data_IF_844919800694
#
_entry.id   IF_844919800694
#
_cell.length_a   1.000
_cell.length_b   1.000
_cell.length_c   1.000
_cell.angle_alpha   90.00
_cell.angle_beta   90.00
_cell.angle_gamma   90.00
#
_symmetry.space_group_name_H-M   'P 1'
#
loop_
_entity.id
_entity.type
_entity.pdbx_description
1 polymer ?
#
# COMPACT_ATOMS: atom_id res chain seq x y z
N UNK A 1 1.76 20.57 12.97
CA UNK A 1 2.81 21.90 13.03
C UNK A 1 2.74 22.23 14.29
N UNK A 2 1.08 22.60 14.31
CA UNK A 2 0.76 22.80 16.38
C UNK A 2 1.42 21.73 17.21
N UNK A 3 1.76 20.88 17.03
CA UNK A 3 2.01 19.66 18.00
C UNK A 3 3.74 19.91 17.92
N UNK A 4 4.48 19.84 16.76
CA UNK A 4 6.01 20.20 17.57
C UNK A 4 6.18 21.81 17.87
N UNK A 5 5.07 22.11 17.97
CA UNK A 5 5.76 23.65 18.82
C UNK A 5 5.26 23.71 20.17
N UNK A 6 5.17 22.90 20.53
CA UNK A 6 4.87 22.35 22.19
C UNK A 6 5.81 22.81 22.88
N UNK A 7 6.00 22.99 24.21
CA UNK A 7 6.94 23.08 24.94
C UNK A 7 7.53 21.78 25.74
N UNK A 8 7.04 20.65 25.19
CA UNK A 8 7.04 19.63 25.88
C UNK A 8 7.50 18.68 25.45
N UNK A 9 8.28 18.97 23.68
CA UNK A 9 8.21 18.46 22.34
C UNK A 9 9.53 18.12 22.50
N UNK A 10 9.99 16.62 22.50
CA UNK A 10 11.19 16.17 23.05
C UNK A 10 11.06 15.19 21.57
N UNK A 11 11.08 15.64 20.10
CA UNK A 11 11.05 14.90 19.43
C UNK A 11 12.00 15.22 18.45
N UNK A 12 13.22 14.61 18.17
CA UNK A 12 14.26 15.74 17.02
C UNK A 12 13.69 15.39 15.94
N UNK A 13 14.67 16.86 15.33
CA UNK A 13 13.87 17.36 13.72
C UNK A 13 14.09 16.22 12.77
N UNK A 14 15.24 14.63 13.24
CA UNK A 14 15.30 13.67 12.39
C UNK A 14 13.92 12.79 12.15
N UNK A 15 13.19 12.92 13.68
CA UNK A 15 11.77 12.46 13.79
C UNK A 15 10.64 13.27 13.12
N UNK A 16 10.86 14.66 13.31
CA UNK A 16 9.75 15.85 12.28
C UNK A 16 10.12 15.74 11.03
N UNK A 17 10.99 15.30 10.56
CA UNK A 17 10.92 15.29 8.96
C UNK A 17 11.00 13.64 8.37
N UNK A 18 10.63 12.83 9.33
CA UNK A 18 10.47 11.52 9.02
C UNK A 18 8.58 11.54 9.04
N UNK A 19 8.17 11.89 9.87
CA UNK A 19 6.86 12.10 10.19
C UNK A 19 6.15 12.97 9.21
N UNK A 20 6.64 13.85 8.56
CA UNK A 20 6.59 15.14 7.40
C UNK A 20 6.36 14.64 6.16
N UNK A 21 7.44 13.41 6.27
CA UNK A 21 7.61 13.01 4.75
C UNK A 21 6.88 11.57 4.80
N UNK A 22 6.25 11.25 5.77
CA UNK A 22 5.02 10.09 5.90
C UNK A 22 4.06 10.43 5.62
N UNK A 23 3.91 12.19 6.11
CA UNK A 23 2.31 12.50 5.46
C UNK A 23 2.09 13.01 4.27
N UNK A 24 3.61 13.62 4.08
CA UNK A 24 3.28 14.02 2.55
C UNK A 24 3.31 12.61 1.30
N UNK A 25 4.05 11.80 1.35
CA UNK A 25 3.91 10.33 0.54
C UNK A 25 2.30 9.82 0.98
N UNK A 26 1.65 9.74 1.93
CA UNK A 26 0.40 9.67 1.83
C UNK A 26 -0.80 10.33 1.03
N UNK A 27 -0.34 11.39 1.56
CA UNK A 27 -1.31 12.63 0.58
C UNK A 27 -1.33 12.52 -0.82
N UNK A 28 0.03 12.38 -1.39
CA UNK A 28 0.66 12.19 -2.61
C UNK A 28 -0.22 10.60 -3.38
N UNK A 29 0.30 10.12 -2.60
CA UNK A 29 -0.71 8.68 -3.11
C UNK A 29 -2.34 8.84 -2.87
N UNK A 30 -2.77 9.87 -2.57
CA UNK A 30 -4.24 10.24 -2.91
C UNK A 30 -4.64 11.59 -3.36
N UNK A 31 -3.24 12.23 -4.10
CA UNK A 31 -3.70 13.35 -4.97
C UNK A 31 -4.08 13.14 -6.10
N UNK A 32 -5.08 13.80 -6.30
CA UNK A 32 -5.89 13.83 -7.69
C UNK A 32 -4.63 14.37 -9.00
N UNK A 33 -5.04 14.19 -9.53
CA UNK A 33 -3.65 14.27 -10.76
C UNK A 33 -3.51 15.95 -10.79
N UNK A 34 -4.62 16.60 -11.28
CA UNK A 34 -4.62 18.19 -11.15
C UNK A 34 -3.42 18.66 -10.15
N UNK A 35 -3.40 18.07 -9.28
CA UNK A 35 -2.47 18.91 -7.94
C UNK A 35 -1.06 18.58 -9.02
N UNK A 36 -0.52 17.78 -9.61
CA UNK A 36 0.90 17.19 -10.07
C UNK A 36 1.04 17.73 -11.92
N UNK A 37 0.03 18.72 -12.18
CA UNK A 37 0.05 18.86 -13.87
C UNK A 37 0.99 20.03 -13.38
N UNK A 38 2.38 20.23 -14.81
CA UNK A 38 3.03 21.26 -15.18
C UNK A 38 2.76 21.47 -15.94
N UNK A 39 3.21 22.78 -16.50
CA UNK A 39 3.20 23.31 -18.08
C UNK A 39 4.21 23.78 -18.53
N UNK A 40 4.93 23.37 -19.91
CA UNK A 40 5.71 23.92 -19.89
C UNK A 40 5.37 24.50 -21.61
N UNK A 41 6.63 25.15 -22.59
CA UNK A 41 6.01 26.02 -23.40
C UNK A 41 7.09 25.14 -24.91
N UNK A 42 5.85 24.75 -25.56
CA UNK A 42 6.38 23.96 -26.74
C UNK A 42 7.37 24.93 -27.70
N UNK A 43 8.55 23.85 -27.47
CA UNK A 43 9.44 24.72 -28.92
C UNK A 43 10.03 23.22 -29.99
N UNK A 44 9.97 23.48 -31.45
CA UNK A 44 10.53 22.52 -31.83
C UNK A 44 12.21 22.58 -32.86
N UNK A 45 12.48 24.08 -32.35
CA UNK A 45 13.48 24.43 -32.60
C UNK A 45 14.48 23.59 -31.96
N UNK A 46 14.01 23.40 -31.00
CA UNK A 46 15.30 22.42 -30.18
C UNK A 46 15.08 20.87 -30.29
N UNK A 47 16.18 19.81 -31.17
CA UNK A 47 15.79 18.82 -31.24
C UNK A 47 15.22 17.71 -30.01
N UNK A 48 14.59 18.56 -29.43
CA UNK A 48 13.92 17.81 -28.22
C UNK A 48 12.57 16.60 -29.12
N UNK A 49 13.41 15.66 -29.64
CA UNK A 49 12.58 14.38 -29.72
C UNK A 49 12.47 13.93 -28.46
N UNK A 50 11.51 14.33 -27.58
CA UNK A 50 10.71 14.00 -26.20
C UNK A 50 10.49 12.54 -26.47
N UNK A 51 10.69 11.77 -25.86
CA UNK A 51 10.43 10.28 -26.35
C UNK A 51 8.81 10.41 -26.12
N UNK A 52 7.79 11.50 -25.85
CA UNK A 52 6.06 10.96 -26.40
C UNK A 52 6.60 10.64 -27.57
N UNK A 53 5.87 9.15 -26.91
CA UNK A 53 5.72 8.20 -28.28
C UNK A 53 4.43 8.76 -28.57
N UNK A 54 4.34 9.22 -29.22
CA UNK A 54 2.98 9.92 -30.46
C UNK A 54 2.42 9.09 -31.17
N UNK A 55 1.77 7.98 -30.11
CA UNK A 55 0.25 7.24 -31.21
C UNK A 55 -0.52 8.41 -31.47
N UNK A 56 -0.57 8.66 -32.52
CA UNK A 56 -1.16 10.01 -33.35
C UNK A 56 -2.57 10.32 -33.31
N UNK A 57 -3.46 9.18 -32.18
CA UNK A 57 -4.54 9.00 -32.20
C UNK A 57 -5.15 9.40 -30.30
N UNK A 58 -4.46 10.48 -29.86
CA UNK A 58 -4.21 10.33 -28.65
C UNK A 58 -4.41 12.13 -28.22
N UNK A 59 -3.64 12.93 -28.56
CA UNK A 59 -3.70 14.25 -28.44
C UNK A 59 -3.43 15.32 -30.23
N UNK A 60 -3.55 16.79 -30.05
CA UNK A 60 -3.41 18.27 -30.74
C UNK A 60 -2.26 18.17 -30.70
N UNK A 61 -1.29 18.18 -31.55
CA UNK A 61 0.37 18.77 -31.35
C UNK A 61 -0.01 20.01 -30.70
N UNK A 62 0.61 20.65 -29.99
CA UNK A 62 0.94 22.25 -29.78
C UNK A 62 1.57 23.22 -30.83
N UNK A 63 1.11 24.29 -31.14
CA UNK A 63 1.94 25.04 -32.01
C UNK A 63 2.76 25.72 -31.53
N UNK A 64 3.88 25.59 -31.61
CA UNK A 64 5.02 26.48 -31.64
C UNK A 64 5.22 27.63 -30.98
N UNK A 65 5.78 27.52 -29.40
CA UNK A 65 5.12 28.59 -28.65
C UNK A 65 4.14 28.50 -27.67
N UNK A 66 3.08 27.65 -27.99
CA UNK A 66 1.73 27.49 -27.02
C UNK A 66 2.42 26.78 -25.86
N UNK A 67 1.43 26.75 -24.72
CA UNK A 67 1.38 25.89 -23.40
C UNK A 67 1.29 24.44 -23.64
N UNK A 68 1.99 23.51 -23.01
CA UNK A 68 1.10 22.51 -22.86
C UNK A 68 1.75 21.82 -21.82
N UNK A 69 0.37 20.73 -21.16
CA UNK A 69 0.25 20.56 -19.91
C UNK A 69 0.70 18.64 -20.05
N UNK A 70 1.90 18.65 -19.16
CA UNK A 70 2.51 17.51 -18.93
C UNK A 70 2.48 17.11 -17.20
N UNK A 71 2.75 15.88 -17.42
CA UNK A 71 2.78 15.24 -16.16
C UNK A 71 4.37 14.43 -16.03
N UNK A 72 5.35 14.13 -14.82
CA UNK A 72 6.33 13.22 -15.22
C UNK A 72 5.96 11.67 -14.34
N UNK A 73 5.96 10.85 -15.40
CA UNK A 73 5.69 9.34 -15.13
C UNK A 73 7.57 8.61 -14.17
N UNK A 74 6.98 7.70 -13.98
CA UNK A 74 7.96 6.74 -14.15
C UNK A 74 8.40 6.21 -15.35
N UNK A 75 9.50 6.13 -15.39
CA UNK A 75 10.42 5.45 -16.66
C UNK A 75 11.52 4.62 -16.19
N UNK A 76 12.03 3.48 -15.97
CA UNK A 76 13.30 3.10 -16.10
C UNK A 76 14.27 2.88 -17.03
N UNK A 77 13.68 3.28 -18.24
CA UNK A 77 14.57 3.31 -19.57
C UNK A 77 15.55 4.96 -19.71
N UNK A 78 15.45 5.43 -19.11
CA UNK A 78 15.45 7.20 -19.40
C UNK A 78 15.42 7.95 -18.54
N UNK A 79 16.79 8.76 -18.34
CA UNK A 79 17.07 9.94 -17.24
C UNK A 79 16.45 11.02 -17.79
N UNK A 80 16.23 10.94 -18.86
CA UNK A 80 15.82 12.63 -19.28
C UNK A 80 14.29 13.34 -19.18
N UNK A 81 14.46 13.42 -18.10
CA UNK A 81 12.77 14.39 -18.07
C UNK A 81 11.91 14.12 -18.95
N UNK A 82 12.08 14.42 -20.40
CA UNK A 82 11.46 14.80 -21.36
C UNK A 82 11.02 13.63 -21.98
N UNK A 83 11.64 12.72 -21.77
CA UNK A 83 11.26 11.07 -22.20
C UNK A 83 10.17 10.41 -20.92
N UNK A 84 9.87 11.23 -19.71
CA UNK A 84 9.35 10.57 -18.92
C UNK A 84 8.34 11.49 -18.60
N UNK A 85 7.93 12.39 -19.92
CA UNK A 85 6.76 13.84 -19.82
C UNK A 85 5.90 12.67 -20.50
N UNK A 86 4.34 12.90 -19.69
CA UNK A 86 3.37 12.33 -20.62
C UNK A 86 1.87 13.85 -20.42
N UNK A 87 0.76 13.36 -21.39
CA UNK A 87 -0.14 14.30 -21.11
C UNK A 87 -0.96 13.41 -19.87
N UNK A 88 -1.70 14.43 -19.12
CA UNK A 88 -2.56 14.58 -18.07
C UNK A 88 -3.83 13.15 -18.32
N UNK A 89 -4.50 13.24 -19.39
CA UNK A 89 -5.06 12.45 -20.13
C UNK A 89 -4.93 10.92 -20.13
N UNK A 90 -3.55 10.48 -20.77
CA UNK A 90 -3.25 9.46 -21.35
C UNK A 90 -2.61 8.61 -19.83
N UNK A 91 -1.99 9.61 -18.91
CA UNK A 91 -1.25 9.28 -17.58
C UNK A 91 -2.53 8.71 -16.48
N UNK A 92 -4.37 9.46 -16.55
CA UNK A 92 -5.49 8.91 -16.24
C UNK A 92 -5.81 7.58 -17.02
N UNK A 93 -6.08 7.57 -18.23
CA UNK A 93 -6.57 6.79 -19.28
C UNK A 93 -5.63 5.08 -19.26
N UNK A 94 -4.39 5.35 -18.97
CA UNK A 94 -3.57 4.14 -18.67
C UNK A 94 -3.22 3.92 -17.19
N UNK A 95 -3.29 4.69 -16.39
CA UNK A 95 -3.21 4.81 -15.23
C UNK A 95 -1.82 4.21 -14.82
N UNK A 96 -0.56 5.30 -15.35
CA UNK A 96 0.24 5.89 -15.89
C UNK A 96 1.17 5.92 -14.47
N UNK A 97 1.95 5.37 -13.34
CA UNK A 97 2.58 5.73 -12.27
C UNK A 97 3.51 6.95 -12.28
N UNK A 98 3.32 7.64 -11.66
CA UNK A 98 3.81 9.62 -11.65
C UNK A 98 5.01 9.40 -10.61
N UNK A 99 6.09 9.87 -11.28
CA UNK A 99 7.32 9.57 -10.59
C UNK A 99 7.48 10.85 -9.53
N UNK A 100 7.15 10.45 -8.21
CA UNK A 100 7.21 11.31 -7.41
C UNK A 100 8.49 11.96 -6.73
N UNK A 101 9.58 10.84 -7.30
CA UNK A 101 10.79 11.21 -7.00
C UNK A 101 11.29 12.84 -7.98
N UNK A 102 10.55 12.98 -8.83
CA UNK A 102 10.97 14.12 -9.48
C UNK A 102 10.30 15.43 -8.73
N UNK A 103 8.84 15.38 -8.04
CA UNK A 103 7.87 16.36 -7.83
C UNK A 103 8.50 16.32 -5.93
N UNK A 104 9.08 15.59 -5.58
CA UNK A 104 9.79 16.08 -4.70
C UNK A 104 11.25 15.92 -4.53
N UNK A 105 11.81 16.18 -5.01
CA UNK A 105 13.38 16.65 -5.61
C UNK A 105 13.80 18.24 -4.68
N UNK A 106 12.82 18.99 -4.76
CA UNK A 106 12.96 20.22 -3.97
C UNK A 106 13.09 19.84 -2.07
N UNK A 107 11.80 19.25 -1.93
CA UNK A 107 11.42 18.63 -0.91
C UNK A 107 12.97 18.05 0.12
N UNK A 108 13.04 16.91 -0.49
CA UNK A 108 14.68 16.46 -0.17
C UNK A 108 15.51 17.36 0.37
N UNK A 109 16.27 18.38 -0.61
CA UNK A 109 16.92 19.21 -0.54
C UNK A 109 16.31 19.97 0.93
N UNK A 110 15.51 20.46 1.07
CA UNK A 110 14.96 21.15 2.12
C UNK A 110 14.84 20.06 3.45
N UNK A 111 14.50 18.94 3.49
CA UNK A 111 14.43 18.48 4.67
C UNK A 111 16.11 17.92 5.03
N UNK A 112 16.63 17.56 3.67
CA UNK A 112 18.25 17.36 4.18
C UNK A 112 18.68 18.49 5.23
N UNK A 113 18.44 19.56 5.22
CA UNK A 113 19.31 20.69 5.44
C UNK A 113 18.87 21.00 7.30
N UNK A 114 17.57 20.17 7.43
CA UNK A 114 17.27 20.02 8.99
C UNK A 114 17.90 18.94 9.51
N UNK A 115 18.32 17.97 8.60
CA UNK A 115 18.63 16.81 9.46
C UNK A 115 20.13 16.57 9.20
N UNK A 116 20.91 17.36 8.19
CA UNK A 116 22.15 17.16 8.26
C UNK A 116 23.33 17.40 9.32
N UNK A 117 22.91 18.07 10.42
CA UNK A 117 23.79 18.11 11.66
C UNK A 117 23.71 17.24 12.52
N UNK A 118 22.67 16.26 12.18
CA UNK A 118 22.95 14.99 12.85
C UNK A 118 24.18 14.10 13.13
N UNK A 119 24.85 13.58 13.86
CA UNK A 119 25.96 12.53 14.27
C UNK A 119 25.86 11.45 12.85
N UNK A 120 24.94 10.68 12.42
CA UNK A 120 24.63 9.54 11.53
C UNK A 120 25.36 10.57 10.05
N UNK A 121 24.99 11.53 9.96
CA UNK A 121 25.69 11.56 9.03
C UNK A 121 26.90 12.44 8.94
N UNK A 122 28.15 12.63 9.38
CA UNK A 122 29.13 13.13 10.05
C UNK A 122 29.74 12.18 9.11
N UNK A 123 30.75 12.33 7.98
CA UNK A 123 31.75 12.40 7.05
C UNK A 123 32.77 11.54 7.96
N UNK A 124 33.44 10.27 7.99
CA UNK A 124 34.85 9.91 8.33
C UNK A 124 35.92 11.08 7.91
N UNK A 125 36.90 11.05 8.71
CA UNK A 125 38.00 11.48 8.36
C UNK A 125 38.70 11.37 6.77
N UNK A 126 38.77 9.85 6.78
CA UNK A 126 39.70 9.51 5.41
C UNK A 126 38.27 9.97 4.22
N UNK A 127 37.01 10.28 4.32
CA UNK A 127 36.49 10.90 3.30
C UNK A 127 36.43 11.92 2.88
N UNK A 128 36.87 12.86 3.82
CA UNK A 128 37.19 14.20 3.84
C UNK A 128 38.40 14.62 2.99
N UNK A 129 39.50 13.68 3.48
CA UNK A 129 40.97 13.22 2.68
C UNK A 129 40.91 13.38 1.55
N UNK A 130 40.08 12.63 1.39
CA UNK A 130 39.74 11.63 -0.15
C UNK A 130 39.33 12.75 -0.87
N UNK A 131 38.30 13.59 -0.52
CA UNK A 131 37.75 14.65 -0.97
C UNK A 131 38.43 15.91 -1.30
N UNK A 132 39.22 16.10 0.03
CA UNK A 132 40.43 17.43 -0.43
C UNK A 132 41.44 16.94 -1.72
N UNK A 133 42.01 15.67 -1.76
CA UNK A 133 43.39 15.93 -2.63
C UNK A 133 42.39 15.80 -3.99
N UNK A 134 40.90 15.40 -4.28
CA UNK A 134 40.65 15.42 -5.66
C UNK A 134 40.35 16.47 -5.97
N UNK A 135 40.15 17.61 -4.92
CA UNK A 135 39.54 19.00 -5.27
C UNK A 135 41.06 20.15 -5.18
N UNK A 136 42.20 19.20 -5.13
CA UNK A 136 43.61 19.83 -5.03
C UNK A 136 43.74 19.56 -6.95
N UNK A 137 43.92 18.22 -6.81
CA UNK A 137 44.24 17.83 -8.53
C UNK A 137 43.52 18.27 -9.50
N UNK A 138 42.26 18.88 -9.41
CA UNK A 138 41.64 19.50 -10.08
C UNK A 138 41.91 20.59 -10.60
N UNK A 139 42.92 21.02 -9.72
CA UNK A 139 43.16 22.76 -9.97
C UNK A 139 44.39 22.47 -10.32
N UNK A 140 45.33 21.77 -10.59
CA UNK A 140 46.32 21.51 -11.52
C UNK A 140 46.43 21.15 -12.47
N UNK A 141 45.09 20.46 -13.32
CA UNK A 141 44.80 20.30 -14.17
C UNK A 141 44.44 21.57 -15.35
N UNK A 142 44.21 23.35 -14.97
CA UNK A 142 44.05 24.16 -15.12
C UNK A 142 45.56 24.94 -16.38
N UNK A 143 46.69 25.07 -15.73
CA UNK A 143 47.74 25.69 -15.93
C UNK A 143 48.45 24.87 -16.92
N UNK A 144 48.48 25.02 -17.93
CA UNK A 144 49.08 24.45 -19.19
C UNK A 144 49.21 25.18 -20.59
N UNK A 145 50.02 26.38 -20.04
CA UNK A 145 50.82 27.80 -21.24
C UNK A 145 51.85 26.96 -21.37
N UNK A 146 51.92 26.48 -22.82
CA UNK A 146 53.11 26.37 -23.12
C UNK A 146 54.17 27.50 -23.46
N UNK A 147 55.47 27.79 -22.91
CA UNK A 147 56.22 28.68 -23.44
C UNK A 147 57.53 28.00 -23.45
N UNK A 148 57.81 28.30 -24.95
CA UNK A 148 59.18 27.74 -25.81
C UNK A 148 59.89 28.55 -25.04
N UNK A 149 61.18 27.75 -25.04
CA UNK A 149 62.55 28.82 -24.92
C UNK A 149 63.56 28.70 -24.07
N UNK A 150 64.51 27.84 -24.30
CA UNK A 150 66.05 28.47 -23.96
C UNK A 150 66.59 27.79 -22.42
N UNK A 151 67.13 27.14 -22.09
CA UNK A 151 68.52 26.52 -21.71
C UNK A 151 68.80 27.40 -20.27
N UNK A 152 69.51 26.89 -19.07
CA UNK A 152 70.47 26.57 -18.83
C UNK A 152 70.69 25.73 -17.27
N UNK A 153 72.10 25.32 -16.90
CA UNK A 153 71.70 24.05 -15.84
C UNK A 153 72.30 25.58 -14.34
N UNK A 154 71.78 24.43 -13.29
CA UNK A 154 72.24 24.63 -12.07
C UNK A 154 71.26 25.68 -11.01
N UNK A 155 70.54 24.62 -10.29
CA UNK A 155 70.23 25.00 -9.11
C UNK A 155 69.68 23.89 -8.34
N UNK A 156 70.14 22.72 -7.70
CA UNK A 156 69.97 22.03 -6.66
C UNK A 156 69.07 22.80 -5.18
N UNK A 157 67.62 23.62 -5.69
CA UNK A 157 66.95 23.98 -4.84
C UNK A 157 66.55 22.75 -3.74
N UNK A 158 66.33 22.67 -2.57
CA UNK A 158 65.89 20.77 -1.63
C UNK A 158 64.88 21.48 -1.62
N UNK A 159 64.03 20.32 -1.80
CA UNK A 159 62.56 19.77 -0.65
C UNK A 159 61.73 20.14 0.01
N UNK A 160 61.66 21.89 -0.85
CA UNK A 160 60.10 22.27 0.38
C UNK A 160 59.22 21.91 -0.80
N UNK A 161 58.84 20.43 0.35
CA UNK A 161 57.52 19.92 0.52
C UNK A 161 56.61 21.31 0.54
N UNK A 162 56.07 22.37 -0.12
CA UNK A 162 54.59 22.92 0.30
C UNK A 162 54.09 22.38 1.29
N UNK A 163 54.16 22.48 2.80
CA UNK A 163 53.09 22.32 3.51
C UNK A 163 51.58 23.13 3.15
N UNK A 164 51.35 22.92 2.01
CA UNK A 164 49.97 23.44 1.76
C UNK A 164 49.47 23.76 3.39
N UNK A 165 49.05 25.02 4.17
CA UNK A 165 48.44 24.33 5.44
C UNK A 165 46.85 24.61 5.18
N UNK A 166 46.79 23.27 5.48
CA UNK A 166 45.34 22.81 5.19
C UNK A 166 44.50 23.49 5.75
N UNK A 167 43.48 24.48 4.58
CA UNK A 167 42.68 25.58 4.69
C UNK A 167 41.67 25.22 5.22
N UNK A 168 41.14 25.47 6.57
CA UNK A 168 40.57 24.55 7.89
C UNK A 168 38.94 25.49 7.07
N UNK A 169 38.92 26.68 6.74
CA UNK A 169 37.66 26.81 5.77
C UNK A 169 36.89 25.85 4.52
N UNK A 170 38.10 25.00 3.98
CA UNK A 170 37.53 24.39 2.40
C UNK A 170 37.27 23.13 3.11
N UNK A 171 38.11 22.35 4.52
CA UNK A 171 37.67 21.37 4.95
C UNK A 171 36.25 21.64 5.83
N UNK A 172 36.03 22.98 6.36
CA UNK A 172 34.68 23.03 6.62
C UNK A 172 33.24 23.08 5.63
N UNK A 173 33.83 23.44 4.54
CA UNK A 173 33.25 23.38 3.45
C UNK A 173 32.59 22.00 2.56
N UNK A 174 33.88 21.55 2.64
CA UNK A 174 33.81 20.06 2.27
C UNK A 174 32.96 19.26 2.78
N UNK A 175 33.09 19.25 4.43
CA UNK A 175 32.53 18.75 5.35
C UNK A 175 31.00 18.53 5.44
N UNK A 176 30.83 20.11 5.34
CA UNK A 176 29.56 20.41 5.10
C UNK A 176 28.15 19.79 4.15
N UNK A 177 29.61 19.87 2.20
CA UNK A 177 28.57 19.52 1.26
C UNK A 177 28.36 18.29 1.19
N UNK A 178 29.50 17.16 2.09
CA UNK A 178 29.18 16.04 2.43
C UNK A 178 28.19 15.38 2.98
N UNK A 179 28.02 16.23 4.48
CA UNK A 179 26.77 16.07 5.48
C UNK A 179 25.42 15.94 4.27
N UNK A 180 25.65 17.37 3.80
CA UNK A 180 24.68 17.64 3.29
C UNK A 180 23.96 16.52 1.94
N UNK A 181 24.81 15.88 1.45
CA UNK A 181 24.48 14.92 0.15
C UNK A 181 24.41 13.55 1.18
N UNK A 182 24.73 13.40 1.72
CA UNK A 182 24.51 11.82 2.62
C UNK A 182 23.14 12.08 3.57
N UNK A 183 22.67 13.27 4.09
CA UNK A 183 21.28 13.50 4.60
C UNK A 183 20.21 13.61 3.26
N UNK A 184 20.77 14.15 2.08
CA UNK A 184 20.14 13.56 0.92
C UNK A 184 19.86 12.42 0.11
N UNK A 185 20.98 11.91 0.58
CA UNK A 185 21.25 10.28 -0.04
C UNK A 185 19.91 9.38 0.82
N UNK A 186 20.09 9.68 2.27
CA UNK A 186 19.10 9.49 3.02
C UNK A 186 18.10 9.53 2.66
N UNK A 187 17.04 10.81 2.76
CA UNK A 187 15.86 11.37 2.38
C UNK A 187 15.32 10.51 1.21
N UNK A 188 15.85 10.38 0.40
CA UNK A 188 15.58 9.58 -0.90
C UNK A 188 15.32 8.43 -0.42
N UNK A 189 16.13 7.66 -0.11
CA UNK A 189 16.02 5.99 0.26
C UNK A 189 15.04 5.97 1.16
N UNK A 190 14.61 6.86 2.37
CA UNK A 190 13.06 6.64 3.48
C UNK A 190 12.06 7.01 2.28
N UNK A 191 12.35 7.87 0.97
CA UNK A 191 10.85 7.97 0.71
C UNK A 191 10.76 7.18 -0.72
N UNK A 192 11.92 6.18 -0.81
CA UNK A 192 11.93 5.19 -1.92
C UNK A 192 11.13 4.35 -1.39
N UNK A 193 11.74 3.88 0.13
CA UNK A 193 11.09 2.80 0.93
C UNK A 193 9.67 3.46 1.78
N UNK A 194 9.14 4.30 1.83
CA UNK A 194 7.57 4.53 1.92
C UNK A 194 6.85 4.15 0.91
N UNK A 195 7.53 4.43 -0.38
CA UNK A 195 6.59 4.20 -1.43
C UNK A 195 6.48 2.53 -2.25
N UNK A 196 7.36 1.55 -1.73
CA UNK A 196 8.27 0.49 -1.86
C UNK A 196 7.57 -0.41 -0.77
N UNK A 197 7.59 -0.05 0.51
CA UNK A 197 7.13 -0.88 1.64
C UNK A 197 5.42 -0.84 1.80
N UNK A 198 5.05 -0.78 0.97
CA UNK A 198 3.48 -0.72 1.06
C UNK A 198 3.09 -2.26 0.14
N UNK A 199 3.71 -1.82 -0.74
CA UNK A 199 3.38 -3.13 -2.25
C UNK A 199 4.22 -4.16 -1.64
N UNK A 200 5.14 -4.59 -1.31
CA UNK A 200 5.58 -5.93 -0.44
C UNK A 200 4.70 -6.30 0.90
N UNK A 201 4.11 -5.46 1.30
CA UNK A 201 3.44 -6.33 2.34
C UNK A 201 1.75 -6.48 1.92
N UNK A 202 1.50 -5.34 0.62
CA UNK A 202 0.46 -6.38 0.09
C UNK A 202 0.33 -7.23 -0.78
N UNK A 203 1.58 -7.72 -1.23
CA UNK A 203 1.87 -8.73 -1.47
C UNK A 203 2.00 -10.30 -0.93
N UNK A 204 2.31 -9.68 0.25
CA UNK A 204 2.56 -10.62 1.60
C UNK A 204 1.10 -11.06 1.95
N UNK A 205 0.08 -10.05 1.71
CA UNK A 205 -1.26 -10.32 2.52
C UNK A 205 -2.06 -10.90 1.56
N UNK A 206 -1.61 -10.49 -0.23
CA UNK A 206 -2.41 -11.31 -1.26
C UNK A 206 -2.05 -12.30 -1.00
N UNK A 207 -0.83 -13.21 -0.56
CA UNK A 207 -0.42 -14.16 -1.16
C UNK A 207 -1.44 -15.64 0.66
N UNK A 208 -1.22 -14.51 1.78
CA UNK A 208 -1.93 -15.23 2.89
C UNK A 208 -3.23 -15.32 2.78
N UNK A 209 -3.99 -14.31 2.00
CA UNK A 209 -5.81 -14.59 1.75
C UNK A 209 -5.74 -15.71 0.43
N UNK A 210 -4.88 -15.64 -0.37
CA UNK A 210 -5.04 -16.40 -1.45
C UNK A 210 -4.71 -18.61 -0.71
N UNK A 211 -4.16 -18.53 0.50
CA UNK A 211 -3.64 -19.17 0.93
C UNK A 211 -4.96 -19.70 1.75
N UNK A 212 -5.48 -18.68 2.16
CA UNK A 212 -6.59 -19.09 3.63
C UNK A 212 -7.90 -19.21 2.32
N UNK A 213 -8.23 -18.85 1.38
CA UNK A 213 -9.51 -18.96 0.66
C UNK A 213 -9.20 -20.16 0.13
N UNK A 214 -7.92 -21.22 -0.77
CA UNK A 214 -7.78 -22.67 -1.00
C UNK A 214 -7.89 -23.14 0.49
N UNK A 215 -7.57 -22.67 1.91
CA UNK A 215 -8.16 -24.16 3.05
C UNK A 215 -9.69 -23.73 2.94
N UNK A 216 -9.91 -22.85 2.94
CA UNK A 216 -11.60 -22.51 3.38
C UNK A 216 -12.59 -23.15 1.75
N UNK A 217 -12.23 -23.18 0.94
CA UNK A 217 -12.84 -24.28 -0.20
C UNK A 217 -12.40 -25.62 -0.31
N UNK A 218 -11.25 -26.05 0.43
CA UNK A 218 -10.97 -27.72 1.01
C UNK A 218 -11.66 -27.64 1.93
N UNK A 219 -11.73 -27.39 3.10
CA UNK A 219 -13.11 -27.60 4.76
C UNK A 219 -13.90 -27.91 3.68
N UNK A 220 -14.44 -26.22 3.04
CA UNK A 220 -16.31 -26.76 2.07
C UNK A 220 -16.03 -27.79 1.32
N UNK A 221 -15.64 -28.41 0.64
CA UNK A 221 -15.51 -29.67 -0.50
C UNK A 221 -15.74 -30.94 0.78
N UNK A 222 -14.72 -30.85 1.69
CA UNK A 222 -15.02 -32.06 2.55
C UNK A 222 -15.97 -31.83 3.29
N UNK A 223 -16.21 -31.11 4.05
CA UNK A 223 -17.68 -30.93 4.74
C UNK A 223 -18.76 -31.25 3.73
N UNK A 224 -18.97 -31.08 2.41
CA UNK A 224 -19.80 -31.25 1.93
C UNK A 224 -19.95 -32.38 1.38
N UNK A 225 -19.01 -33.44 1.28
CA UNK A 225 -18.69 -34.74 1.40
C UNK A 225 -19.03 -35.44 2.30
N UNK A 226 -18.90 -35.23 3.61
CA UNK A 226 -19.10 -35.80 4.87
C UNK A 226 -20.67 -35.38 4.79
N UNK A 227 -21.18 -34.28 4.64
CA UNK A 227 -22.68 -34.65 4.80
C UNK A 227 -23.57 -35.22 3.46
N UNK A 228 -23.15 -35.23 2.61
CA UNK A 228 -23.44 -35.93 1.66
C UNK A 228 -23.42 -37.86 2.28
N UNK A 229 -22.43 -38.48 2.81
CA UNK A 229 -22.13 -39.74 2.85
C UNK A 229 -23.17 -39.84 4.25
N UNK A 230 -23.30 -38.89 5.16
CA UNK A 230 -23.79 -39.02 6.09
C UNK A 230 -25.78 -38.88 5.88
N UNK A 231 -25.52 -38.27 4.47
CA UNK A 231 -27.04 -38.51 4.21
C UNK A 231 -27.67 -39.52 3.28
N UNK A 232 -26.42 -40.45 2.71
CA UNK A 232 -26.52 -41.27 2.12
C UNK A 232 -26.52 -42.57 3.60
N UNK A 233 -26.03 -42.69 4.55
CA UNK A 233 -26.44 -43.19 5.48
C UNK A 233 -27.94 -43.66 6.14
N UNK A 234 -28.35 -45.13 5.78
CA UNK A 234 -29.30 -45.75 5.54
C UNK A 234 -30.81 -44.84 6.40
N UNK A 235 -31.64 -44.26 5.78
CA UNK A 235 -33.06 -44.14 6.40
C UNK A 235 -33.48 -45.07 7.36
N UNK A 236 -33.13 -46.53 6.77
CA UNK A 236 -33.29 -47.42 8.03
C UNK A 236 -32.32 -47.65 9.11
N UNK A 237 -31.44 -47.42 8.94
CA UNK A 237 -30.27 -47.32 10.22
C UNK A 237 -31.01 -46.40 11.31
N UNK A 238 -31.09 -44.94 10.87
CA UNK A 238 -31.57 -43.67 11.12
C UNK A 238 -32.77 -44.36 12.01
N UNK A 239 -33.68 -44.80 11.24
CA UNK A 239 -35.10 -45.30 11.76
C UNK A 239 -34.75 -46.54 12.58
N UNK A 240 -34.07 -47.58 12.76
CA UNK A 240 -33.73 -48.47 13.85
C UNK A 240 -33.15 -47.67 14.77
N UNK A 241 -32.71 -47.08 14.91
CA UNK A 241 -31.58 -46.20 16.26
C UNK A 241 -33.05 -45.21 17.02
N UNK A 242 -34.05 -44.80 16.11
CA UNK A 242 -35.07 -43.89 16.40
C UNK A 242 -36.05 -45.21 17.33
N UNK A 243 -36.23 -46.15 16.47
CA UNK A 243 -37.24 -47.34 17.43
C UNK A 243 -36.54 -47.62 18.62
N UNK A 244 -35.12 -47.43 18.32
CA UNK A 244 -34.62 -48.07 19.76
C UNK A 244 -34.29 -47.28 21.24
N UNK A 245 -34.18 -45.97 20.71
CA UNK A 245 -33.96 -44.82 21.50
C UNK A 245 -35.90 -44.48 21.94
N UNK A 246 -36.57 -45.28 21.46
CA UNK A 246 -38.24 -44.83 21.69
C UNK A 246 -38.57 -46.09 22.56
N UNK A 247 -37.75 -47.11 22.88
CA UNK A 247 -37.89 -48.50 23.40
C UNK A 247 -37.46 -48.61 24.24
N UNK A 248 -35.90 -47.86 24.53
CA UNK A 248 -35.83 -47.56 26.15
C UNK A 248 -36.42 -46.36 26.50
N UNK A 249 -37.15 -45.35 25.85
CA UNK A 249 -37.93 -44.43 26.39
C UNK A 249 -38.92 -44.64 27.17
N UNK A 250 -39.74 -45.39 26.54
CA UNK A 250 -41.11 -46.42 27.14
C UNK A 250 -40.73 -47.39 28.12
N UNK A 251 -38.99 -47.99 28.33
CA UNK A 251 -39.18 -48.94 29.37
C UNK A 251 -38.61 -48.10 30.85
N UNK A 252 -37.88 -46.53 30.24
CA UNK A 252 -37.48 -46.12 31.70
C UNK A 252 -38.67 -45.61 31.70
N UNK A 253 -39.87 -44.84 31.33
CA UNK A 253 -41.21 -44.51 31.72
C UNK A 253 -42.04 -45.59 32.28
N UNK A 254 -41.69 -46.57 32.13
CA UNK A 254 -42.73 -47.87 32.73
C UNK A 254 -41.99 -48.14 34.05
N UNK A 255 -40.27 -48.10 34.12
CA UNK A 255 -39.72 -48.27 35.52
C UNK A 255 -39.98 -47.06 36.68
N UNK A 256 -40.11 -45.76 36.17
CA UNK A 256 -39.73 -44.72 37.20
C UNK A 256 -41.03 -43.45 36.91
N UNK A 257 -42.35 -44.13 36.75
CA UNK A 257 -43.34 -43.24 36.88
C UNK A 257 -44.07 -42.43 37.90
N UNK A 258 -43.30 -42.13 39.25
CA UNK A 258 -43.16 -40.89 39.74
C UNK A 258 -42.24 -40.02 40.04
N UNK A 259 -41.63 -39.78 39.34
CA UNK A 259 -40.14 -38.98 39.53
C UNK A 259 -39.57 -38.27 38.25
N UNK A 260 -40.54 -38.25 37.55
CA UNK A 260 -39.87 -37.40 35.77
C UNK A 260 -41.02 -36.68 35.42
N UNK A 261 -41.39 -36.17 36.05
CA UNK A 261 -41.47 -34.87 36.03
C UNK A 261 -41.54 -33.45 35.60
N UNK A 262 -39.45 -33.34 35.73
CA UNK A 262 -39.37 -32.19 35.57
C UNK A 262 -38.32 -32.87 33.85
N UNK A 263 -38.71 -33.88 33.44
CA UNK A 263 -38.28 -34.88 32.15
C UNK A 263 -39.71 -34.62 31.33
N UNK A 264 -40.57 -34.98 31.72
CA UNK A 264 -41.69 -34.33 30.66
C UNK A 264 -42.01 -32.75 30.73
N UNK A 265 -41.49 -32.36 31.36
CA UNK A 265 -41.66 -30.70 30.94
C UNK A 265 -40.61 -30.07 30.15
N UNK A 266 -39.08 -30.88 30.32
CA UNK A 266 -37.90 -30.70 29.46
C UNK A 266 -38.52 -31.09 27.88
N UNK A 267 -39.17 -32.14 28.13
CA UNK A 267 -39.83 -33.28 26.58
C UNK A 267 -40.71 -31.99 26.31
N UNK A 268 -41.79 -31.53 26.62
CA UNK A 268 -42.59 -30.46 26.04
C UNK A 268 -42.01 -28.95 26.20
N UNK A 269 -40.68 -28.63 26.35
CA UNK A 269 -40.29 -27.22 26.22
C UNK A 269 -39.29 -27.62 24.58
N UNK A 270 -38.98 -29.00 24.65
CA UNK A 270 -38.04 -28.96 23.25
C UNK A 270 -38.65 -29.62 22.25
N UNK A 271 -40.18 -30.01 22.06
CA UNK A 271 -40.72 -30.09 20.74
C UNK A 271 -41.60 -28.74 20.69
N UNK A 272 -41.55 -27.62 21.78
CA UNK A 272 -42.01 -26.21 21.14
C UNK A 272 -40.81 -25.38 20.55
N UNK A 273 -39.57 -25.73 20.94
CA UNK A 273 -38.56 -24.69 20.48
C UNK A 273 -38.21 -25.68 19.14
N UNK A 274 -38.14 -26.70 18.80
CA UNK A 274 -38.19 -27.42 17.36
C UNK A 274 -39.63 -27.15 16.47
N UNK A 275 -40.93 -27.23 17.33
CA UNK A 275 -41.85 -26.66 16.04
C UNK A 275 -41.59 -25.57 15.98
N UNK A 276 -41.29 -24.74 16.86
CA UNK A 276 -41.11 -23.07 16.17
C UNK A 276 -39.48 -22.99 15.05
N UNK A 277 -38.84 -23.50 14.71
CA UNK A 277 -37.36 -23.57 14.69
C UNK A 277 -38.05 -24.11 13.20
N UNK A 278 -39.16 -24.88 13.03
CA UNK A 278 -39.37 -25.66 11.58
C UNK A 278 -40.32 -24.52 11.21
N UNK A 279 -41.08 -23.85 11.86
CA UNK A 279 -42.05 -22.71 11.37
C UNK A 279 -41.19 -21.90 10.96
N UNK A 280 -39.83 -21.63 11.47
CA UNK A 280 -39.14 -20.22 11.04
C UNK A 280 -38.93 -20.96 9.50
N UNK A 281 -38.17 -22.20 9.55
CA UNK A 281 -37.93 -22.22 8.25
C UNK A 281 -39.07 -22.82 7.03
N UNK A 282 -39.88 -22.72 7.34
CA UNK A 282 -41.11 -22.76 6.52
C UNK A 282 -41.34 -21.01 6.09
N UNK A 283 -41.69 -20.55 6.74
CA UNK A 283 -41.42 -19.01 6.61
C UNK A 283 -40.70 -18.45 6.28
N UNK A 284 -39.22 -18.46 6.28
CA UNK A 284 -37.88 -17.90 5.38
C UNK A 284 -38.39 -18.70 4.11
N UNK A 285 -38.57 -19.83 3.73
CA UNK A 285 -38.63 -20.64 2.77
C UNK A 285 -39.93 -19.98 1.64
N UNK A 286 -40.99 -19.40 2.26
CA UNK A 286 -42.22 -19.08 1.49
C UNK A 286 -41.68 -17.49 1.24
N UNK A 287 -40.75 -16.99 1.39
CA UNK A 287 -40.42 -15.35 1.81
C UNK A 287 -39.68 -15.49 0.60
N UNK A 288 -38.31 -16.59 0.42
CA UNK A 288 -37.82 -16.59 -1.04
C UNK A 288 -38.58 -17.26 -2.03
N UNK A 289 -39.51 -17.72 -1.90
CA UNK A 289 -40.41 -17.71 -3.27
C UNK A 289 -41.57 -16.97 -3.79
N UNK A 290 -41.52 -15.45 -2.81
CA UNK A 290 -42.33 -14.60 -2.98
C UNK A 290 -41.72 -13.54 -3.86
N UNK A 291 -40.59 -13.84 -4.19
CA UNK A 291 -39.77 -12.81 -5.05
C UNK A 291 -39.72 -12.81 -6.45
N UNK A 292 -40.45 -13.95 -7.30
CA UNK A 292 -41.32 -13.99 -8.48
C UNK A 292 -42.61 -13.32 -8.93
N UNK A 293 -42.51 -12.04 -9.04
CA UNK A 293 -43.77 -11.63 -9.06
C UNK A 293 -44.23 -11.92 -10.43
N UNK A 294 -45.57 -11.48 -10.46
CA UNK A 294 -46.31 -12.42 -11.39
C UNK A 294 -47.07 -12.11 -12.65
N UNK A 295 -47.30 -13.54 -13.42
CA UNK A 295 -48.96 -12.82 -14.27
C UNK A 295 -49.79 -13.54 -14.18
N UNK A 296 -51.11 -13.40 -13.93
CA UNK A 296 -52.44 -13.71 -13.51
C UNK A 296 -52.57 -14.94 -12.87
N UNK A 297 -53.31 -14.95 -11.78
CA UNK A 297 -54.77 -15.19 -12.07
C UNK A 297 -55.19 -15.42 -10.34
N UNK A 298 -56.95 -15.26 -9.77
CA UNK A 298 -57.28 -15.36 -8.75
C UNK A 298 -57.06 -16.76 -7.67
N UNK A 299 -56.82 -17.10 -6.43
CA UNK A 299 -57.98 -16.71 -6.01
C UNK A 299 -57.32 -16.50 -4.45
N UNK A 300 -57.83 -16.38 -3.46
CA UNK A 300 -58.24 -16.25 -1.79
C UNK A 300 -56.87 -17.03 -1.04
N UNK A 301 -56.67 -15.56 -0.40
CA UNK A 301 -55.82 -15.74 0.65
C UNK A 301 -56.26 -15.95 2.15
N UNK A 302 -56.71 -16.97 2.28
CA UNK A 302 -57.00 -17.16 4.17
C UNK A 302 -55.56 -16.52 4.38
N UNK A 303 -55.43 -15.46 4.82
CA UNK A 303 -54.47 -14.73 5.90
C UNK A 303 -55.08 -15.31 7.25
N UNK A 304 -54.12 -16.71 8.07
CA UNK A 304 -54.65 -17.06 8.66
C UNK A 304 -54.00 -15.94 9.96
N UNK A 305 -55.17 -15.08 10.39
CA UNK A 305 -54.73 -13.83 11.47
C UNK A 305 -53.68 -14.95 12.42
N UNK A 306 -52.40 -14.04 12.85
CA UNK A 306 -51.73 -14.15 13.85
C UNK A 306 -52.26 -14.48 14.67
N UNK A 307 -53.31 -13.63 15.53
CA UNK A 307 -53.76 -14.08 16.68
C UNK A 307 -54.44 -14.92 16.74
N UNK A 308 -55.15 -15.75 16.22
CA UNK A 308 -55.28 -17.07 15.67
C UNK A 308 -54.58 -18.27 16.67
N UNK A 309 -53.67 -17.75 16.32
CA UNK A 309 -52.77 -19.18 16.23
C UNK A 309 -52.02 -19.30 17.80
N UNK A 310 -51.87 -17.69 18.14
CA UNK A 310 -51.29 -17.73 19.44
C UNK A 310 -52.45 -18.20 20.41
N UNK A 311 -53.58 -17.83 20.62
CA UNK A 311 -55.19 -18.73 21.10
C UNK A 311 -54.80 -20.13 21.12
N UNK A 312 -54.74 -20.55 20.21
CA UNK A 312 -55.06 -21.90 20.05
C UNK A 312 -53.35 -22.51 21.25
N UNK A 313 -52.35 -22.00 21.73
CA UNK A 313 -51.43 -22.53 22.01
C UNK A 313 -50.69 -21.41 23.41
N UNK A 314 -52.07 -20.47 24.27
CA UNK A 314 -51.71 -19.71 25.04
C UNK A 314 -52.18 -20.55 26.31
#
# INVERSE_FOLDING_TARGET
MEESMRLDNTRTLHRIVEDVLKKIINDISQIDLNGVVKTAVWRPDKDNKSGLTLEPYLYEIPEPGERFEYIVVENDSSQKVGNKMEYPEVVRRLGKKIDISYYLKTVVGLCARFINYDESFQPSSEIVLEALKKLKDGNKAGDNKADDGGVDEDDLDEDEEDEDEINEDEVSKIRDALVQKSAEKWVRGYIKNLHEGPKKDEAIISHLWNGAHKQEESIRLKLSSLLKEISEVDIEYRDSMYKRAMSLEQYLISYYLDECKLLADFRNTWYKVVGLEITHHRILSKLQDGKKEPRGASHDSSEADIDDIIELYG
#
